data_IF_901125893359
#
_entry.id   IF_901125893359
#
_cell.length_a   1.000
_cell.length_b   1.000
_cell.length_c   1.000
_cell.angle_alpha   90.00
_cell.angle_beta   90.00
_cell.angle_gamma   90.00
#
_symmetry.space_group_name_H-M   'P 1'
#
loop_
_entity.id
_entity.type
_entity.pdbx_description
1 polymer ?
#
# COMPACT_ATOMS: atom_id res chain seq x y z
N UNK A 1 7.51 22.97 4.80
CA UNK A 1 6.54 22.45 4.25
C UNK A 1 6.36 21.80 3.09
N UNK A 2 6.36 23.34 2.14
CA UNK A 2 5.99 23.41 0.24
C UNK A 2 7.55 22.91 0.11
N UNK A 3 8.57 23.44 0.58
CA UNK A 3 9.68 22.24 0.07
C UNK A 3 10.00 21.02 0.19
N UNK A 4 9.23 20.35 1.62
CA UNK A 4 9.12 18.79 1.50
C UNK A 4 8.67 18.39 0.39
N UNK A 5 7.16 18.47 0.31
CA UNK A 5 6.35 17.83 -0.98
C UNK A 5 6.86 17.99 -2.33
N UNK A 6 7.85 19.54 -2.84
CA UNK A 6 8.30 19.46 -4.22
C UNK A 6 9.87 18.18 -4.22
N UNK A 7 9.88 18.07 -3.55
CA UNK A 7 11.35 17.07 -3.04
C UNK A 7 10.89 15.31 -2.96
N UNK A 8 9.79 15.57 -2.21
CA UNK A 8 9.27 14.10 -2.02
C UNK A 8 8.82 13.46 -3.82
N UNK A 9 7.85 14.89 -4.52
CA UNK A 9 7.49 14.55 -5.72
C UNK A 9 8.88 14.05 -6.74
N UNK A 10 9.96 14.89 -6.73
CA UNK A 10 11.41 14.71 -7.58
C UNK A 10 12.02 13.07 -7.13
N UNK A 11 12.10 13.01 -5.77
CA UNK A 11 12.78 11.28 -5.86
C UNK A 11 11.71 10.60 -6.13
N UNK A 12 10.43 10.65 -6.09
CA UNK A 12 9.58 9.60 -6.39
C UNK A 12 9.32 9.23 -7.97
N UNK A 13 9.50 11.09 -8.15
CA UNK A 13 9.81 10.89 -9.74
C UNK A 13 10.50 10.30 -10.96
N UNK A 14 11.95 10.46 -9.76
CA UNK A 14 12.91 9.57 -10.07
C UNK A 14 13.14 8.41 -10.56
N UNK A 15 12.06 7.75 -9.77
CA UNK A 15 11.63 5.96 -9.74
C UNK A 15 11.20 5.77 -10.35
N UNK A 16 9.92 6.54 -10.94
CA UNK A 16 8.51 5.99 -11.62
C UNK A 16 8.97 6.35 -12.86
N UNK A 17 9.87 6.64 -13.29
CA UNK A 17 10.17 7.08 -15.11
C UNK A 17 11.01 5.94 -15.02
N UNK A 18 11.33 5.00 -13.98
CA UNK A 18 12.27 3.80 -14.20
C UNK A 18 11.35 2.76 -14.35
N UNK A 19 10.08 2.61 -14.46
CA UNK A 19 9.32 1.18 -14.65
C UNK A 19 9.24 1.16 -16.11
N UNK A 20 9.71 0.13 -16.71
CA UNK A 20 9.31 -0.27 -17.71
C UNK A 20 7.76 -0.95 -17.81
N UNK A 21 7.49 -0.55 -19.50
CA UNK A 21 6.27 -1.16 -20.05
C UNK A 21 5.86 -1.99 -20.59
N UNK A 22 5.34 -2.81 -20.24
CA UNK A 22 4.81 -4.43 -20.81
C UNK A 22 3.49 -4.76 -20.06
N UNK A 23 2.97 -5.24 -21.59
CA UNK A 23 1.42 -5.55 -21.57
C UNK A 23 0.61 -6.29 -20.64
N UNK A 24 0.28 -6.71 -19.86
CA UNK A 24 0.12 -7.81 -18.99
C UNK A 24 -0.60 -6.89 -17.89
N UNK A 25 -0.11 -6.40 -16.99
CA UNK A 25 -0.31 -5.44 -15.94
C UNK A 25 -0.82 -4.33 -16.14
N UNK A 26 -1.72 -3.66 -15.97
CA UNK A 26 -2.28 -1.74 -15.68
C UNK A 26 -0.89 -1.34 -15.98
N UNK A 27 -0.19 -0.30 -16.38
CA UNK A 27 0.63 0.29 -16.67
C UNK A 27 0.01 1.67 -15.68
N UNK A 28 1.15 2.09 -14.88
CA UNK A 28 0.98 2.95 -13.73
C UNK A 28 1.09 4.22 -14.86
N UNK A 29 0.01 5.07 -14.58
CA UNK A 29 -0.77 6.34 -15.25
C UNK A 29 0.36 7.08 -14.09
N UNK A 30 1.40 7.52 -14.78
CA UNK A 30 2.48 8.14 -13.90
C UNK A 30 1.78 9.53 -13.38
N UNK A 31 1.30 10.26 -14.28
CA UNK A 31 0.13 11.25 -13.14
C UNK A 31 -0.86 11.15 -12.33
N UNK A 32 -1.16 9.85 -12.17
CA UNK A 32 -1.97 8.87 -10.84
C UNK A 32 -1.05 8.12 -10.08
N UNK A 33 0.17 8.03 -10.37
CA UNK A 33 1.24 7.28 -9.46
C UNK A 33 1.98 8.08 -8.32
N UNK A 34 1.84 9.42 -8.58
CA UNK A 34 2.32 10.84 -7.19
C UNK A 34 1.65 10.42 -6.41
N UNK A 35 0.60 10.06 -6.51
CA UNK A 35 -1.00 9.64 -5.25
C UNK A 35 -1.05 8.14 -5.12
N UNK A 36 -0.80 7.13 -6.05
CA UNK A 36 -0.77 5.92 -5.25
C UNK A 36 0.15 5.43 -4.28
N UNK A 37 -0.24 4.25 -3.72
CA UNK A 37 1.20 3.47 -2.67
C UNK A 37 1.63 3.34 -3.21
N UNK A 38 2.87 3.15 -3.34
CA UNK A 38 3.68 2.66 -4.06
C UNK A 38 4.37 1.26 -2.96
N UNK A 39 5.00 0.35 -3.11
CA UNK A 39 5.06 -0.67 -2.22
C UNK A 39 6.96 -0.91 -3.05
N UNK A 40 7.65 -0.88 -2.35
CA UNK A 40 9.00 -1.49 -3.15
C UNK A 40 9.98 -2.45 -2.09
N UNK A 41 10.11 -3.14 -2.84
CA UNK A 41 11.31 -4.03 -2.03
C UNK A 41 11.88 -5.22 -3.23
N UNK A 42 13.11 -5.83 -2.77
CA UNK A 42 13.78 -6.79 -3.23
C UNK A 42 13.01 -8.26 -3.43
N UNK A 43 13.54 -8.61 -4.74
CA UNK A 43 13.00 -9.99 -5.43
C UNK A 43 14.40 -10.34 -5.92
N UNK A 44 14.57 -11.72 -5.40
CA UNK A 44 15.61 -12.16 -6.27
C UNK A 44 15.55 -12.67 -7.37
N UNK A 45 16.80 -13.10 -8.48
CA UNK A 45 16.39 -14.15 -9.39
C UNK A 45 16.03 -14.90 -9.73
N UNK A 46 16.54 -15.32 -8.46
CA UNK A 46 15.65 -17.38 -8.33
C UNK A 46 14.35 -16.95 -8.28
N UNK A 47 13.70 -16.40 -7.13
CA UNK A 47 12.27 -15.92 -7.45
C UNK A 47 11.59 -15.45 -8.18
N UNK A 48 12.00 -14.36 -9.34
CA UNK A 48 11.44 -13.92 -10.45
C UNK A 48 11.58 -15.15 -11.41
N UNK A 49 12.55 -16.33 -11.53
CA UNK A 49 12.58 -17.17 -12.59
C UNK A 49 11.44 -17.80 -12.36
N UNK A 50 11.38 -18.33 -10.94
CA UNK A 50 10.43 -19.44 -10.23
C UNK A 50 8.93 -18.89 -10.47
N UNK A 51 8.71 -17.65 -10.38
CA UNK A 51 7.08 -17.30 -9.95
C UNK A 51 6.58 -16.64 -11.18
N UNK A 52 7.55 -16.62 -12.68
CA UNK A 52 7.41 -15.98 -13.76
C UNK A 52 6.40 -15.10 -13.78
N UNK A 53 7.36 -13.53 -13.19
CA UNK A 53 6.83 -12.39 -12.55
C UNK A 53 7.10 -11.50 -14.12
N UNK A 54 6.30 -10.75 -14.44
CA UNK A 54 6.24 -9.61 -15.46
C UNK A 54 7.64 -8.65 -15.04
N UNK A 55 8.04 -8.36 -16.25
CA UNK A 55 9.15 -7.39 -16.16
C UNK A 55 8.61 -6.22 -15.95
N UNK A 56 7.73 -5.56 -16.25
CA UNK A 56 6.95 -4.18 -15.78
C UNK A 56 6.67 -4.02 -14.58
N UNK A 57 6.87 -4.75 -13.66
CA UNK A 57 6.52 -5.11 -11.97
C UNK A 57 8.18 -4.25 -11.56
N UNK A 58 9.11 -4.78 -12.29
CA UNK A 58 10.44 -4.46 -11.56
C UNK A 58 10.93 -2.83 -11.93
N UNK A 59 11.40 -1.71 -11.31
CA UNK A 59 12.55 -0.78 -11.16
C UNK A 59 13.23 -1.14 -12.23
N UNK A 60 14.09 -0.21 -13.08
CA UNK A 60 15.50 -0.50 -13.62
C UNK A 60 16.31 -0.45 -12.58
N UNK A 61 16.70 -0.41 -11.57
CA UNK A 61 17.32 -0.89 -10.36
C UNK A 61 16.87 -2.13 -9.94
N UNK A 62 16.01 -2.95 -10.58
CA UNK A 62 15.70 -4.32 -9.97
C UNK A 62 15.07 -4.87 -9.11
N UNK A 63 13.90 -3.65 -8.01
CA UNK A 63 13.28 -3.77 -7.24
C UNK A 63 11.86 -3.94 -7.62
N UNK A 64 10.47 -4.80 -6.81
CA UNK A 64 9.52 -4.78 -7.16
C UNK A 64 9.06 -3.37 -6.56
N UNK A 65 7.81 -2.86 -7.41
CA UNK A 65 6.94 -1.78 -7.76
C UNK A 65 5.40 -2.08 -7.65
N UNK A 66 4.73 -2.27 -6.56
CA UNK A 66 3.45 -2.38 -6.57
C UNK A 66 2.70 -1.50 -6.50
N UNK A 67 1.83 -0.84 -7.34
CA UNK A 67 1.18 0.36 -7.12
C UNK A 67 -0.20 0.48 -6.59
N UNK A 68 -1.16 -0.71 -6.71
CA UNK A 68 -1.85 -0.85 -6.02
C UNK A 68 -2.19 -2.30 -5.77
N UNK A 69 -3.26 -2.35 -4.62
CA UNK A 69 -3.34 -3.74 -3.96
C UNK A 69 -4.41 -4.73 -4.68
N UNK A 70 -4.87 -4.36 -6.14
CA UNK A 70 -4.74 -5.67 -6.82
C UNK A 70 -3.62 -6.05 -7.44
N UNK A 71 -2.77 -5.42 -7.78
CA UNK A 71 -1.29 -5.99 -7.80
C UNK A 71 -0.76 -6.85 -7.36
N UNK A 72 -0.76 -6.15 -5.39
CA UNK A 72 -0.30 -6.88 -4.23
C UNK A 72 -0.91 -8.15 -4.44
N UNK A 73 -2.13 -8.43 -4.63
CA UNK A 73 -2.82 -9.86 -4.47
C UNK A 73 -2.46 -10.41 -5.43
N UNK A 74 -2.17 -10.43 -6.82
CA UNK A 74 -1.83 -10.97 -8.09
C UNK A 74 -0.15 -11.77 -7.77
N UNK A 75 0.43 -10.64 -7.40
CA UNK A 75 1.86 -10.51 -6.75
C UNK A 75 1.71 -12.10 -5.83
N UNK A 76 1.03 -11.96 -4.84
CA UNK A 76 0.86 -13.06 -3.78
C UNK A 76 0.22 -14.05 -4.34
N UNK A 77 -0.20 -14.32 -4.96
CA UNK A 77 -1.32 -15.30 -5.69
C UNK A 77 -0.50 -15.62 -6.59
N UNK A 78 0.54 -15.28 -7.22
CA UNK A 78 1.70 -15.90 -7.88
C UNK A 78 2.84 -16.33 -7.42
N UNK A 79 2.90 -16.05 -5.97
CA UNK A 79 4.06 -16.90 -5.04
C UNK A 79 3.14 -18.22 -4.75
N UNK A 80 2.34 -17.96 -4.36
CA UNK A 80 1.13 -19.21 -3.43
C UNK A 80 1.02 -19.71 -4.16
N UNK A 81 0.62 -19.64 -5.86
CA UNK A 81 1.11 -21.12 -6.35
C UNK A 81 2.02 -21.47 -6.25
N UNK A 82 3.34 -21.59 -6.08
CA UNK A 82 4.42 -22.41 -6.35
C UNK A 82 4.59 -23.50 -5.09
N UNK A 83 3.50 -23.45 -4.30
CA UNK A 83 3.05 -24.23 -3.00
C UNK A 83 2.04 -24.65 -2.74
N UNK A 84 2.06 -26.41 -1.96
CA UNK A 84 1.02 -26.72 -1.97
C UNK A 84 0.32 -26.31 -0.49
N UNK A 85 -1.28 -25.67 -0.99
CA UNK A 85 -2.10 -25.29 0.61
C UNK A 85 -2.25 -25.86 1.67
N UNK A 86 -1.67 -27.30 1.63
CA UNK A 86 -1.77 -28.32 2.81
C UNK A 86 -0.82 -28.44 3.28
N UNK A 87 0.03 -28.65 2.76
CA UNK A 87 1.51 -29.65 3.38
C UNK A 87 2.36 -28.12 3.32
N UNK A 88 2.09 -26.82 2.69
CA UNK A 88 3.21 -25.60 2.70
C UNK A 88 2.16 -24.90 3.53
N UNK A 89 1.40 -24.72 3.78
CA UNK A 89 0.42 -23.81 4.62
C UNK A 89 1.53 -22.32 5.32
N UNK A 90 2.17 -22.74 6.11
CA UNK A 90 3.45 -21.54 6.77
C UNK A 90 4.09 -20.63 5.72
N UNK A 91 4.40 -21.18 3.97
CA UNK A 91 5.44 -20.74 3.46
C UNK A 91 3.91 -19.97 2.63
N UNK A 92 2.37 -19.56 2.86
CA UNK A 92 2.07 -19.12 1.79
C UNK A 92 1.66 -17.66 2.51
N UNK A 93 1.71 -16.93 1.65
CA UNK A 93 1.91 -15.33 1.69
C UNK A 93 0.55 -14.55 1.95
N UNK A 94 0.45 -13.59 2.70
CA UNK A 94 -1.30 -13.14 2.63
C UNK A 94 -0.64 -11.89 1.38
N UNK A 95 -2.11 -10.74 1.03
CA UNK A 95 -1.66 -10.05 0.39
C UNK A 95 -1.25 -8.92 1.70
N UNK A 96 -2.18 -8.83 3.00
CA UNK A 96 -1.70 -7.72 3.28
C UNK A 96 -0.89 -7.34 3.96
N UNK A 97 -0.42 -8.26 4.63
CA UNK A 97 0.85 -8.69 4.76
C UNK A 97 2.16 -8.26 4.21
N UNK A 98 1.92 -9.04 2.92
CA UNK A 98 3.15 -8.33 1.85
C UNK A 98 2.91 -6.72 1.87
N UNK A 99 1.76 -6.22 1.04
CA UNK A 99 1.46 -4.96 1.65
C UNK A 99 2.30 -4.20 2.30
N UNK A 100 2.20 -4.50 3.91
CA UNK A 100 2.68 -4.14 4.82
C UNK A 100 4.21 -3.85 4.93
N UNK A 101 4.78 -5.05 4.71
CA UNK A 101 6.11 -5.30 4.69
C UNK A 101 6.77 -4.53 3.20
N UNK A 102 6.37 -4.49 2.27
CA UNK A 102 6.82 -3.64 1.02
C UNK A 102 6.33 -1.86 1.18
N UNK A 103 5.32 -1.95 1.96
CA UNK A 103 5.49 -0.20 2.84
C UNK A 103 6.73 0.10 3.41
N UNK A 104 6.75 -0.76 4.74
CA UNK A 104 8.05 -0.12 5.41
C UNK A 104 8.74 -0.37 4.66
N UNK A 105 9.48 -1.06 3.82
CA UNK A 105 10.64 -1.25 3.36
C UNK A 105 10.57 0.02 1.99
N UNK A 106 9.85 0.43 1.71
CA UNK A 106 9.67 1.62 0.87
C UNK A 106 9.62 3.10 1.76
N UNK A 107 9.03 3.01 2.96
CA UNK A 107 9.05 4.13 4.05
C UNK A 107 10.89 3.64 4.22
N UNK A 108 11.63 2.75 4.21
CA UNK A 108 12.80 2.79 4.84
C UNK A 108 13.78 3.39 3.51
N UNK A 109 13.61 3.54 2.14
CA UNK A 109 14.21 4.33 1.11
C UNK A 109 13.70 5.83 1.05
N UNK A 110 12.84 6.29 1.87
CA UNK A 110 12.03 7.48 1.34
C UNK A 110 12.86 8.03 2.94
N UNK A 111 12.88 7.35 4.19
CA UNK A 111 14.34 7.98 5.23
C UNK A 111 15.94 8.43 4.71
N UNK A 112 16.36 7.32 3.97
CA UNK A 112 17.38 7.30 3.54
C UNK A 112 17.34 8.54 2.63
N UNK A 113 16.56 9.00 1.84
CA UNK A 113 16.53 9.89 0.88
C UNK A 113 16.12 10.81 1.90
N UNK A 114 15.38 11.20 2.67
CA UNK A 114 15.05 12.34 2.93
C UNK A 114 16.76 12.81 4.28
N UNK A 115 17.41 11.41 4.82
CA UNK A 115 18.38 11.65 5.25
C UNK A 115 19.99 12.48 4.29
N UNK A 116 20.01 12.02 3.43
CA UNK A 116 20.34 12.45 2.21
C UNK A 116 20.36 14.08 1.84
N UNK A 117 18.80 13.95 2.04
CA UNK A 117 18.65 15.74 1.72
C UNK A 117 18.92 16.65 2.48
N UNK A 118 18.70 16.58 4.00
CA UNK A 118 18.57 17.26 5.12
C UNK A 118 19.64 17.40 5.66
N UNK A 119 20.98 16.05 5.80
CA UNK A 119 21.60 16.27 6.55
C UNK A 119 22.79 15.89 6.19
N UNK A 120 23.21 14.81 4.53
CA UNK A 120 24.21 14.81 4.24
C UNK A 120 24.20 14.22 2.70
N UNK A 121 24.23 15.28 1.60
CA UNK A 121 23.83 14.89 0.41
C UNK A 121 24.88 13.79 -0.10
N UNK A 122 26.15 13.29 0.47
CA UNK A 122 27.24 12.49 0.03
C UNK A 122 26.98 11.17 0.52
N UNK A 123 26.01 11.21 1.81
CA UNK A 123 26.40 10.08 2.50
C UNK A 123 26.72 8.70 2.33
N UNK A 124 26.14 8.28 1.11
CA UNK A 124 26.32 6.81 0.55
C UNK A 124 27.78 6.89 -0.01
N UNK A 125 27.63 8.35 -0.95
CA UNK A 125 28.93 8.22 -1.98
C UNK A 125 30.37 8.42 -0.86
N UNK A 126 30.27 8.59 0.42
CA UNK A 126 31.26 8.99 1.84
C UNK A 126 31.46 7.19 2.04
N UNK A 127 30.30 6.76 2.34
CA UNK A 127 30.19 5.32 2.64
C UNK A 127 30.77 4.59 1.92
N UNK A 128 30.54 4.53 0.70
CA UNK A 128 31.45 3.41 -0.34
C UNK A 128 33.00 3.23 -0.29
N UNK A 129 33.63 5.08 -0.14
CA UNK A 129 34.73 5.39 0.18
C UNK A 129 35.19 4.73 1.07
N UNK A 130 34.42 5.02 2.46
CA UNK A 130 34.74 4.28 3.51
C UNK A 130 34.82 2.71 3.82
N UNK A 131 33.91 2.18 2.43
CA UNK A 131 34.07 0.91 1.94
C UNK A 131 35.63 0.55 1.65
N UNK A 132 35.85 0.98 0.82
CA UNK A 132 36.91 1.05 -0.04
C UNK A 132 38.70 1.35 0.64
N UNK A 133 38.62 1.97 1.38
CA UNK A 133 39.67 2.48 2.81
C UNK A 133 39.63 1.10 3.44
N UNK A 134 38.36 0.88 4.04
CA UNK A 134 38.94 -0.56 5.30
C UNK A 134 38.94 -1.68 4.52
N UNK A 135 38.32 -1.94 3.45
CA UNK A 135 37.71 -3.49 2.89
C UNK A 135 38.84 -3.45 1.94
N UNK A 136 39.11 -2.78 1.21
CA UNK A 136 39.76 -2.53 -0.34
C UNK A 136 38.68 -3.05 -1.34
N UNK A 137 38.68 -1.50 -2.45
CA UNK A 137 38.15 -1.53 -3.61
C UNK A 137 38.22 -2.94 -4.21
N UNK A 138 38.70 -3.60 -4.29
CA UNK A 138 38.63 -5.04 -5.18
C UNK A 138 37.69 -5.85 -4.38
N UNK A 139 37.57 -6.49 -2.87
CA UNK A 139 36.75 -7.18 -2.21
C UNK A 139 34.91 -6.23 -2.62
N UNK A 140 35.61 -5.09 -2.32
CA UNK A 140 33.91 -4.03 -1.98
C UNK A 140 33.15 -4.24 -3.75
N UNK A 141 34.02 -4.68 -4.71
CA UNK A 141 33.38 -4.69 -6.65
C UNK A 141 33.17 -6.18 -6.65
N UNK A 142 33.91 -6.80 -5.79
CA UNK A 142 33.23 -8.26 -5.72
C UNK A 142 32.01 -8.53 -5.20
N UNK A 143 31.61 -7.59 -3.67
CA UNK A 143 30.53 -8.12 -2.91
C UNK A 143 29.32 -7.09 -3.44
N UNK A 144 29.52 -6.24 -4.59
CA UNK A 144 28.66 -5.53 -4.89
C UNK A 144 28.10 -6.47 -6.69
N UNK A 145 29.08 -6.92 -7.17
CA UNK A 145 28.64 -8.38 -8.50
C UNK A 145 27.91 -8.92 -7.84
N UNK A 146 28.47 -9.58 -6.75
CA UNK A 146 27.49 -11.02 -6.00
C UNK A 146 26.04 -10.56 -5.57
N UNK A 147 26.22 -9.41 -5.18
CA UNK A 147 24.41 -9.14 -5.02
C UNK A 147 23.69 -8.86 -6.43
N UNK A 148 24.19 -7.83 -7.49
CA UNK A 148 23.94 -7.86 -9.14
C UNK A 148 23.30 -8.83 -9.30
N UNK A 149 24.02 -9.77 -9.17
CA UNK A 149 23.60 -11.31 -10.07
C UNK A 149 22.62 -12.00 -8.87
N UNK A 150 22.48 -11.66 -8.16
CA UNK A 150 20.79 -12.24 -7.32
C UNK A 150 20.05 -11.32 -6.84
N UNK A 151 20.23 -9.88 -7.21
CA UNK A 151 19.42 -8.74 -7.10
C UNK A 151 19.27 -8.44 -7.88
N UNK A 152 19.19 -8.50 -9.85
CA UNK A 152 19.70 -8.02 -10.58
C UNK A 152 19.06 -7.00 -11.26
N UNK A 153 19.33 -5.32 -11.41
CA UNK A 153 18.76 -4.99 -12.16
C UNK A 153 18.36 -5.23 -13.43
N UNK A 154 16.95 -4.63 -14.25
CA UNK A 154 16.41 -5.05 -14.94
C UNK A 154 17.19 -5.27 -16.36
N UNK A 155 18.20 -4.64 -16.69
CA UNK A 155 19.54 -4.81 -17.76
C UNK A 155 20.12 -6.04 -17.74
N UNK A 156 20.65 -6.28 -16.49
CA UNK A 156 21.34 -7.33 -15.94
C UNK A 156 20.73 -7.87 -16.33
N UNK A 157 19.19 -8.38 -15.57
CA UNK A 157 18.26 -9.52 -15.81
C UNK A 157 18.19 -10.32 -17.15
N UNK A 158 17.78 -9.22 -17.80
CA UNK A 158 17.98 -9.91 -19.62
C UNK A 158 19.07 -9.89 -20.32
N UNK A 159 20.46 -9.86 -19.51
CA UNK A 159 21.47 -10.12 -20.18
C UNK A 159 22.01 -9.07 -20.89
N UNK A 160 21.35 -8.05 -21.03
CA UNK A 160 21.85 -6.79 -21.68
C UNK A 160 22.92 -6.46 -21.56
N UNK A 161 23.08 -6.10 -20.28
CA UNK A 161 24.63 -5.94 -19.88
C UNK A 161 25.26 -7.13 -18.81
N UNK A 162 26.68 -6.75 -18.57
CA UNK A 162 27.32 -7.89 -17.43
C UNK A 162 26.82 -7.02 -15.88
N UNK A 163 26.98 -7.49 -14.80
CA UNK A 163 27.16 -7.01 -13.46
C UNK A 163 28.18 -6.27 -13.34
N UNK A 164 29.19 -6.59 -13.63
CA UNK A 164 30.55 -5.72 -13.73
C UNK A 164 30.36 -4.50 -14.78
N UNK A 165 29.51 -4.07 -16.09
CA UNK A 165 29.20 -3.09 -16.81
C UNK A 165 28.36 -2.19 -15.87
N UNK A 166 27.49 -2.81 -15.57
CA UNK A 166 26.30 -1.81 -14.67
C UNK A 166 26.86 -1.19 -13.48
N UNK A 167 28.03 -1.77 -12.91
CA UNK A 167 28.50 -1.09 -12.09
C UNK A 167 29.43 -0.21 -12.09
N UNK A 168 30.16 -0.54 -13.42
CA UNK A 168 31.05 0.37 -13.57
C UNK A 168 30.38 1.89 -14.47
N UNK A 169 29.11 2.00 -14.74
CA UNK A 169 28.20 2.83 -15.32
C UNK A 169 27.72 3.98 -13.80
N UNK A 170 27.04 4.58 -14.49
CA UNK A 170 25.96 5.99 -13.78
C UNK A 170 24.87 6.04 -14.20
N UNK A 171 23.63 6.14 -13.36
CA UNK A 171 22.46 6.71 -13.91
C UNK A 171 22.10 7.93 -13.35
N UNK A 172 21.80 8.88 -14.11
CA UNK A 172 20.99 10.66 -13.13
C UNK A 172 22.53 11.08 -12.37
N UNK A 173 23.36 10.77 -12.99
CA UNK A 173 24.95 11.38 -12.84
C UNK A 173 24.97 10.94 -10.75
N UNK A 174 24.58 9.45 -10.43
CA UNK A 174 25.00 8.60 -9.68
C UNK A 174 25.69 7.70 -9.80
N UNK A 175 26.39 6.99 -9.13
CA UNK A 175 27.19 5.72 -9.81
C UNK A 175 26.46 4.57 -9.25
N UNK A 176 26.31 3.67 -9.94
CA UNK A 176 25.70 2.61 -9.61
C UNK A 176 26.16 1.81 -8.83
N UNK A 177 27.66 2.01 -8.45
CA UNK A 177 28.26 1.25 -7.34
C UNK A 177 27.11 1.76 -6.06
N UNK A 178 26.71 3.15 -6.14
CA UNK A 178 26.28 3.92 -4.60
C UNK A 178 25.00 3.00 -4.65
N UNK A 179 24.29 3.10 -5.35
CA UNK A 179 23.22 3.15 -5.97
C UNK A 179 22.82 1.43 -5.50
N UNK A 180 23.42 0.58 -5.64
CA UNK A 180 23.86 -0.62 -5.33
C UNK A 180 24.25 -1.04 -3.87
N UNK A 181 24.83 -0.13 -3.52
CA UNK A 181 25.29 -0.44 -2.38
C UNK A 181 24.09 -0.15 -1.20
N UNK A 182 23.36 1.20 -1.54
CA UNK A 182 21.85 1.45 -0.54
C UNK A 182 21.37 0.77 -0.80
N UNK A 183 20.88 -0.01 -1.70
CA UNK A 183 20.38 -1.44 -2.25
C UNK A 183 20.74 -2.79 -1.21
N UNK A 184 21.83 -3.33 -1.09
CA UNK A 184 22.57 -3.82 -0.11
C UNK A 184 22.75 -3.45 1.65
N UNK A 185 21.81 -2.68 1.76
CA UNK A 185 21.78 -1.92 3.01
C UNK A 185 20.45 -2.17 3.26
N UNK A 186 19.42 -1.61 2.50
CA UNK A 186 17.84 -1.63 2.28
C UNK A 186 18.08 -3.17 2.91
N UNK A 187 18.45 -3.62 2.07
CA UNK A 187 18.14 -5.37 2.06
C UNK A 187 18.78 -6.13 3.11
N UNK A 188 19.48 -5.27 3.81
CA UNK A 188 20.61 -5.57 5.61
C UNK A 188 19.19 -5.92 6.50
N UNK A 189 18.39 -4.70 6.32
CA UNK A 189 17.66 -4.27 7.51
C UNK A 189 16.67 -4.91 7.39
N UNK A 190 15.77 -5.46 5.79
CA UNK A 190 14.61 -6.46 5.78
C UNK A 190 15.35 -7.83 5.76
N UNK A 191 16.22 -8.34 5.73
CA UNK A 191 16.97 -9.39 6.72
C UNK A 191 16.75 -9.72 8.20
N UNK A 192 17.41 -8.36 8.72
CA UNK A 192 17.45 -8.44 10.37
C UNK A 192 15.85 -8.40 10.79
N UNK A 193 14.85 -8.24 10.05
CA UNK A 193 13.35 -7.68 10.81
C UNK A 193 12.60 -9.38 10.87
N UNK A 194 12.91 -9.76 12.13
CA UNK A 194 11.80 -11.01 12.16
C UNK A 194 10.53 -10.82 11.71
N UNK A 195 9.97 -9.97 11.34
CA UNK A 195 8.34 -9.83 11.33
C UNK A 195 8.28 -10.08 9.77
N UNK A 196 9.72 -9.82 8.90
CA UNK A 196 9.66 -10.06 7.69
C UNK A 196 9.90 -12.00 7.33
N UNK A 197 10.38 -12.77 8.03
CA UNK A 197 10.65 -13.95 7.92
C UNK A 197 9.87 -14.62 7.21
N UNK A 198 8.31 -14.31 7.31
CA UNK A 198 7.55 -15.11 5.57
C UNK A 198 7.69 -14.67 4.42
N UNK A 199 8.72 -13.66 4.46
CA UNK A 199 8.98 -13.15 2.92
C UNK A 199 10.27 -13.42 2.74
N UNK A 200 11.52 -14.11 3.50
CA UNK A 200 12.79 -14.08 3.64
C UNK A 200 13.05 -15.00 1.57
N UNK A 201 11.95 -15.78 1.82
CA UNK A 201 11.78 -16.48 0.46
C UNK A 201 11.91 -15.88 -1.10
N UNK A 202 11.62 -14.62 -0.72
CA UNK A 202 11.78 -13.55 -1.35
C UNK A 202 12.93 -12.79 -1.75
N UNK A 203 13.38 -12.42 -0.70
CA UNK A 203 15.05 -11.85 -0.64
C UNK A 203 16.23 -12.03 0.58
N UNK A 204 16.16 -13.39 0.73
CA UNK A 204 16.80 -13.58 1.58
C UNK A 204 18.26 -13.25 1.02
N UNK A 205 18.96 -12.87 2.03
CA UNK A 205 20.80 -12.67 1.83
C UNK A 205 21.03 -13.84 2.47
N UNK A 206 20.98 -15.11 2.54
CA UNK A 206 21.71 -16.00 2.81
C UNK A 206 23.14 -16.36 1.79
N UNK A 207 23.05 -15.88 0.57
CA UNK A 207 23.74 -16.12 -0.32
C UNK A 207 24.73 -15.14 -0.07
N UNK A 208 24.97 -13.68 0.00
CA UNK A 208 25.85 -13.20 0.26
C UNK A 208 26.36 -13.25 1.78
N UNK A 209 25.64 -13.57 2.78
CA UNK A 209 26.15 -13.87 4.04
C UNK A 209 26.76 -15.05 4.01
N UNK A 210 27.30 -15.77 3.25
CA UNK A 210 28.59 -16.49 3.00
C UNK A 210 29.68 -16.07 2.86
N UNK A 211 29.46 -14.94 2.01
CA UNK A 211 30.74 -13.58 2.04
C UNK A 211 31.18 -13.59 3.23
N UNK A 212 32.49 -13.64 3.82
CA UNK A 212 33.12 -12.58 5.11
C UNK A 212 32.84 -11.52 4.75
N UNK A 213 33.64 -10.76 3.75
CA UNK A 213 33.39 -9.42 3.50
C UNK A 213 31.93 -8.72 3.64
N UNK A 214 30.74 -9.59 3.17
CA UNK A 214 29.51 -9.15 3.81
C UNK A 214 29.22 -8.65 5.26
N UNK A 215 29.89 -9.25 5.70
CA UNK A 215 29.23 -9.23 7.60
C UNK A 215 30.62 -8.11 8.41
N UNK A 216 32.00 -7.64 7.21
CA UNK A 216 32.64 -7.08 7.66
C UNK A 216 31.91 -5.64 7.05
N UNK A 217 31.95 -5.79 5.84
CA UNK A 217 31.34 -4.37 5.13
C UNK A 217 30.07 -3.45 5.83
N UNK A 218 28.90 -4.59 6.89
CA UNK A 218 28.06 -3.91 7.92
C UNK A 218 28.25 -3.08 8.94
N UNK A 219 29.99 -3.94 9.67
CA UNK A 219 30.69 -3.37 10.63
C UNK A 219 30.91 -1.64 10.05
N UNK A 220 31.51 -1.94 9.05
CA UNK A 220 32.07 -0.26 8.52
C UNK A 220 31.02 0.11 8.32
N UNK A 221 29.58 0.08 7.61
CA UNK A 221 28.87 0.63 7.74
C UNK A 221 27.96 1.54 9.07
N UNK A 222 27.93 0.80 9.96
CA UNK A 222 27.69 0.88 11.84
C UNK A 222 28.33 2.54 11.83
N UNK A 223 29.66 1.85 11.53
CA UNK A 223 31.00 2.99 12.39
C UNK A 223 30.60 4.41 11.72
N UNK A 224 30.20 3.73 10.31
CA UNK A 224 30.67 5.19 9.46
C UNK A 224 29.40 6.21 9.93
N UNK A 225 28.16 5.60 9.85
CA UNK A 225 27.40 6.06 10.10
C UNK A 225 27.14 6.91 11.48
N UNK A 226 27.47 6.13 12.55
CA UNK A 226 27.97 6.91 14.14
C UNK A 226 28.50 8.04 13.67
N UNK A 227 28.92 8.85 13.00
CA UNK A 227 29.96 9.91 13.00
C UNK A 227 29.45 11.02 11.82
N UNK A 228 28.49 10.24 11.15
CA UNK A 228 27.29 11.40 10.45
C UNK A 228 26.32 12.40 11.96
N UNK A 229 25.61 12.95 11.20
CA UNK A 229 24.43 13.95 11.03
C UNK A 229 23.77 12.72 12.32
N UNK A 230 23.35 13.40 13.67
CA UNK A 230 21.92 12.47 13.93
C UNK A 230 20.58 13.23 13.24
N UNK A 231 19.54 12.24 12.73
CA UNK A 231 18.23 12.35 11.69
C UNK A 231 17.23 11.75 13.04
N UNK A 232 16.37 11.95 12.54
CA UNK A 232 14.88 11.69 12.79
C UNK A 232 14.22 11.89 14.55
N UNK A 233 12.82 12.02 14.65
CA UNK A 233 12.71 12.59 15.80
C UNK A 233 13.36 11.94 17.15
N UNK A 234 14.15 11.21 17.04
CA UNK A 234 15.22 10.48 18.36
C UNK A 234 16.47 11.21 18.78
N UNK A 235 16.97 11.91 17.37
CA UNK A 235 18.19 12.32 17.17
C UNK A 235 19.17 11.24 17.18
N UNK A 236 19.12 10.13 16.70
CA UNK A 236 19.73 8.71 16.62
C UNK A 236 20.67 8.95 14.92
N UNK A 237 21.88 8.01 15.04
CA UNK A 237 22.24 7.53 13.24
C UNK A 237 21.24 6.94 12.79
N UNK A 238 21.15 6.74 11.13
CA UNK A 238 20.59 6.67 10.42
C UNK A 238 20.91 5.13 10.32
N UNK A 239 21.52 4.10 10.91
CA UNK A 239 21.38 2.80 11.03
C UNK A 239 20.41 2.85 12.62
N UNK A 240 20.67 3.21 13.21
CA UNK A 240 19.46 2.93 14.82
C UNK A 240 18.35 3.80 14.17
N UNK A 241 18.29 4.22 13.96
CA UNK A 241 16.89 5.14 13.56
C UNK A 241 16.05 3.84 12.58
N UNK A 242 16.63 3.43 11.42
CA UNK A 242 15.54 2.70 10.77
C UNK A 242 15.79 0.99 11.10
N UNK A 243 15.99 0.73 12.50
CA UNK A 243 16.28 -0.31 13.24
C UNK A 243 14.95 0.24 14.26
N UNK A 244 14.65 1.18 15.16
CA UNK A 244 13.28 1.93 16.11
C UNK A 244 12.54 0.95 15.83
N UNK A 245 11.68 0.86 14.59
CA UNK A 245 9.98 0.21 14.44
C UNK A 245 10.22 -1.68 14.64
N UNK A 246 11.40 -2.03 14.17
CA UNK A 246 12.02 -3.71 14.61
C UNK A 246 12.14 -3.61 16.05
N UNK A 247 12.90 -2.55 16.85
CA UNK A 247 13.49 -2.71 18.19
C UNK A 247 11.50 -3.14 18.94
N UNK A 248 10.94 -1.36 18.95
CA UNK A 248 8.91 -1.58 19.15
C UNK A 248 8.50 -2.79 19.33
N UNK A 249 8.52 -3.19 18.06
CA UNK A 249 7.89 -4.61 17.52
C UNK A 249 8.20 -5.91 16.70
N UNK A 250 9.41 -6.64 17.28
CA UNK A 250 9.84 -7.67 16.44
C UNK A 250 9.27 -8.36 15.50
N UNK A 251 8.20 -8.71 16.20
CA UNK A 251 7.51 -9.86 15.50
C UNK A 251 6.25 -9.18 14.78
N UNK A 252 5.42 -8.08 14.52
CA UNK A 252 4.14 -7.46 14.16
C UNK A 252 4.60 -6.42 13.22
N UNK A 253 4.34 -6.65 11.99
CA UNK A 253 4.16 -5.47 10.93
C UNK A 253 3.35 -4.75 11.19
N UNK A 254 2.19 -4.97 11.53
CA UNK A 254 1.32 -3.55 12.74
C UNK A 254 2.18 -2.81 13.39
N UNK A 255 2.45 -3.57 14.48
CA UNK A 255 3.11 -2.79 15.44
C UNK A 255 4.26 -1.76 14.87
N UNK A 256 4.96 -2.10 14.12
CA UNK A 256 6.13 -1.58 13.19
C UNK A 256 5.48 -0.40 12.53
N UNK A 257 4.49 0.17 11.56
CA UNK A 257 3.73 0.49 10.67
C UNK A 257 3.09 1.69 11.79
N UNK A 258 2.47 1.03 13.11
CA UNK A 258 1.95 1.67 14.08
C UNK A 258 3.27 2.21 14.72
N UNK A 259 4.12 2.12 15.13
CA UNK A 259 5.40 2.80 15.33
C UNK A 259 5.75 4.18 14.36
N UNK A 260 6.17 3.88 13.69
CA UNK A 260 6.12 4.76 12.28
C UNK A 260 5.14 5.54 12.18
N UNK A 261 4.37 5.50 12.43
CA UNK A 261 3.12 6.33 12.34
C UNK A 261 2.95 7.43 13.84
N UNK A 262 3.45 6.91 14.91
CA UNK A 262 3.19 7.59 15.57
C UNK A 262 4.46 8.66 16.06
N UNK A 263 5.52 8.07 15.65
CA UNK A 263 7.04 8.43 15.80
C UNK A 263 7.44 9.41 14.59
N UNK A 264 7.46 8.48 13.70
CA UNK A 264 8.05 9.26 12.24
C UNK A 264 6.83 10.27 11.39
N UNK A 265 5.77 10.33 11.90
CA UNK A 265 4.54 11.07 11.21
C UNK A 265 4.80 12.27 10.69
N UNK A 266 5.71 13.40 11.13
CA UNK A 266 6.46 14.79 11.09
C UNK A 266 7.36 14.66 9.80
N UNK A 267 7.89 13.33 9.90
CA UNK A 267 9.47 13.20 8.83
C UNK A 267 8.07 12.95 7.61
N UNK A 268 7.59 12.18 7.50
CA UNK A 268 6.61 10.84 6.76
C UNK A 268 5.28 12.18 6.17
N UNK A 269 4.87 12.83 6.65
CA UNK A 269 3.80 14.19 5.65
C UNK A 269 2.62 13.11 4.93
N UNK A 270 2.91 13.28 3.85
CA UNK A 270 1.48 12.64 3.22
C UNK A 270 1.38 11.36 3.53
N UNK A 271 2.74 10.44 3.55
CA UNK A 271 2.88 8.98 3.99
C UNK A 271 2.04 8.26 5.05
N UNK A 272 1.60 9.64 5.72
CA UNK A 272 0.98 8.88 7.10
C UNK A 272 -0.65 8.51 6.57
N UNK A 273 -0.54 9.04 5.59
CA UNK A 273 -2.48 8.17 5.14
C UNK A 273 -2.08 6.83 4.16
N UNK A 274 -1.32 6.89 3.65
CA UNK A 274 -0.71 5.43 2.72
C UNK A 274 -0.50 4.17 3.98
N UNK A 275 0.29 4.87 5.04
CA UNK A 275 0.40 3.76 6.64
C UNK A 275 -0.77 3.38 6.98
N UNK A 276 -1.59 4.78 7.20
CA UNK A 276 -3.26 3.99 7.82
C UNK A 276 -3.93 2.88 7.18
N UNK A 277 -3.87 3.44 5.50
CA UNK A 277 -4.73 2.03 4.77
C UNK A 277 -3.68 0.78 4.85
N UNK A 278 -2.22 0.65 5.28
CA UNK A 278 -1.41 -0.59 5.35
C UNK A 278 -1.68 -1.33 6.20
N UNK A 279 -2.31 -0.82 7.67
CA UNK A 279 -2.36 -1.39 8.49
C UNK A 279 -3.66 -1.82 8.75
N UNK A 280 -4.82 -1.10 8.37
CA UNK A 280 -6.04 -1.86 8.04
C UNK A 280 -6.20 -2.85 7.04
N UNK A 281 -5.07 -2.79 6.12
CA UNK A 281 -5.49 -4.09 4.86
C UNK A 281 -4.52 -5.08 5.88
N UNK A 282 -3.79 -5.28 7.22
CA UNK A 282 -3.05 -6.13 7.52
C UNK A 282 -4.71 -6.27 8.87
N UNK A 283 -5.28 -6.11 9.07
CA UNK A 283 -6.43 -6.13 10.23
C UNK A 283 -7.56 -6.82 9.79
N UNK A 284 -7.73 -6.55 7.93
CA UNK A 284 -8.50 -7.44 7.48
C UNK A 284 -8.23 -8.97 6.91
N UNK A 285 -7.18 -8.94 7.44
CA UNK A 285 -6.81 -10.34 6.82
C UNK A 285 -5.85 -11.21 8.00
N UNK A 286 -6.18 -10.40 8.97
CA UNK A 286 -6.35 -11.04 10.72
C UNK A 286 -7.12 -11.81 11.02
N UNK A 287 -8.48 -10.94 10.17
CA UNK A 287 -9.50 -11.88 10.49
C UNK A 287 -10.18 -13.43 9.63
N UNK A 288 -10.34 -14.59 10.85
CA UNK A 288 -10.32 -15.20 10.87
C UNK A 288 -11.48 -15.58 9.93
N UNK A 289 -10.99 -15.75 8.49
CA UNK A 289 -11.78 -15.76 6.98
C UNK A 289 -13.23 -16.99 6.91
N UNK A 290 -14.04 -16.47 6.23
CA UNK A 290 -15.40 -17.44 6.23
C UNK A 290 -14.19 -18.20 5.11
N UNK A 291 -13.38 -19.57 5.45
CA UNK A 291 -12.98 -20.05 4.39
C UNK A 291 -14.39 -20.88 3.88
N UNK A 292 -14.70 -20.23 2.49
CA UNK A 292 -15.72 -20.92 1.58
C UNK A 292 -15.49 -22.79 0.94
N UNK A 293 -15.01 -23.46 1.92
CA UNK A 293 -14.82 -24.54 2.03
C UNK A 293 -16.58 -25.04 1.94
N UNK A 294 -17.53 -24.87 0.97
CA UNK A 294 -19.14 -25.66 0.97
C UNK A 294 -18.71 -26.87 1.24
N UNK A 295 -18.32 -27.94 2.27
CA UNK A 295 -19.18 -29.30 2.77
C UNK A 295 -19.51 -28.98 3.60
N UNK A 296 -20.43 -28.91 3.60
CA UNK A 296 -21.61 -29.03 4.79
C UNK A 296 -22.39 -27.77 5.52
N UNK A 297 -24.01 -27.69 6.40
CA UNK A 297 -24.82 -26.69 6.62
C UNK A 297 -23.33 -26.42 7.77
N UNK A 298 -23.19 -24.97 7.74
CA UNK A 298 -22.28 -24.51 9.05
C UNK A 298 -22.91 -24.67 10.38
N UNK A 299 -22.27 -25.59 11.36
CA UNK A 299 -22.83 -25.12 12.96
C UNK A 299 -23.50 -23.89 12.63
N UNK A 300 -25.28 -23.72 13.39
CA UNK A 300 -25.66 -23.09 13.83
C UNK A 300 -24.69 -22.53 15.14
N UNK A 301 -24.41 -21.55 14.45
CA UNK A 301 -23.51 -20.39 15.77
C UNK A 301 -24.49 -20.01 16.75
N UNK A 302 -24.73 -20.73 17.74
CA UNK A 302 -25.80 -20.39 18.88
C UNK A 302 -24.61 -18.60 19.21
N UNK A 303 -25.19 -17.47 19.05
CA UNK A 303 -24.75 -16.23 19.60
C UNK A 303 -25.12 -16.18 20.82
N UNK A 304 -23.27 -16.45 21.32
CA UNK A 304 -23.13 -15.24 22.29
C UNK A 304 -23.32 -14.04 22.75
N UNK A 305 -24.57 -13.64 23.35
CA UNK A 305 -24.81 -12.42 23.83
C UNK A 305 -23.25 -11.23 24.73
N UNK A 306 -22.48 -12.32 25.09
CA UNK A 306 -21.82 -11.98 26.02
C UNK A 306 -20.73 -11.53 25.09
N UNK A 307 -20.08 -11.50 23.29
CA UNK A 307 -19.54 -11.30 22.81
C UNK A 307 -19.82 -9.57 21.95
N UNK A 308 -20.79 -9.14 22.30
CA UNK A 308 -22.03 -7.84 21.88
C UNK A 308 -20.60 -6.76 22.15
N UNK A 309 -19.86 -7.34 22.95
CA UNK A 309 -18.74 -5.98 23.23
C UNK A 309 -17.78 -5.94 22.25
N UNK A 310 -17.43 -7.07 21.50
CA UNK A 310 -16.36 -7.33 20.41
C UNK A 310 -16.98 -7.09 19.16
N UNK A 311 -18.04 -5.97 19.03
CA UNK A 311 -18.21 -5.97 17.21
C UNK A 311 -16.87 -5.85 16.29
N UNK A 312 -16.90 -6.68 15.57
CA UNK A 312 -15.54 -7.19 14.24
C UNK A 312 -15.97 -5.94 14.01
N UNK A 313 -14.86 -4.82 13.64
CA UNK A 313 -14.97 -3.51 12.64
C UNK A 313 -13.58 -3.99 11.45
N UNK A 314 -14.71 -3.73 10.46
CA UNK A 314 -13.48 -3.93 9.40
C UNK A 314 -12.20 -3.35 9.19
N UNK A 315 -12.54 -2.05 9.80
CA UNK A 315 -10.98 -0.81 10.00
C UNK A 315 -10.49 -0.97 11.13
N UNK A 316 -9.56 0.09 11.54
CA UNK A 316 -9.31 0.73 13.00
C UNK A 316 -10.10 1.19 13.83
N UNK A 317 -9.87 0.30 15.01
CA UNK A 317 -11.54 0.65 16.22
C UNK A 317 -11.90 1.93 15.82
N UNK A 318 -13.01 2.41 16.32
CA UNK A 318 -14.02 3.12 16.07
C UNK A 318 -12.97 4.55 17.13
N UNK A 319 -12.93 4.18 18.21
CA UNK A 319 -11.94 4.68 18.97
C UNK A 319 -10.69 5.31 18.89
N UNK A 320 -10.19 5.20 17.66
CA UNK A 320 -8.68 5.47 17.16
C UNK A 320 -9.54 6.81 15.64
N UNK A 321 -10.22 6.16 15.22
CA UNK A 321 -10.43 7.13 14.08
C UNK A 321 -11.98 8.39 14.61
N UNK A 322 -13.20 7.74 14.88
CA UNK A 322 -14.42 8.46 15.17
C UNK A 322 -14.05 9.94 15.55
N UNK A 323 -13.32 9.71 16.80
CA UNK A 323 -12.99 11.35 17.30
C UNK A 323 -12.58 12.10 16.33
N UNK A 324 -11.85 11.72 15.42
CA UNK A 324 -11.24 12.50 13.94
C UNK A 324 -12.01 12.69 13.09
N UNK A 325 -13.06 11.96 12.80
CA UNK A 325 -13.77 12.25 11.51
C UNK A 325 -14.58 13.16 11.00
N UNK A 326 -14.12 14.33 10.23
CA UNK A 326 -14.93 14.96 9.32
C UNK A 326 -15.30 14.23 8.16
N UNK A 327 -16.77 14.43 8.40
CA UNK A 327 -17.59 14.26 7.95
C UNK A 327 -18.35 15.07 6.89
N UNK A 328 -18.55 14.81 5.35
CA UNK A 328 -19.40 14.94 4.42
C UNK A 328 -20.76 14.13 4.05
N UNK A 329 -21.75 14.86 4.35
CA UNK A 329 -22.77 13.92 4.13
C UNK A 329 -23.41 14.64 2.42
N UNK A 330 -23.77 13.68 1.72
CA UNK A 330 -24.60 13.71 0.39
C UNK A 330 -25.46 12.84 -0.10
N UNK A 331 -26.91 13.60 -0.38
CA UNK A 331 -27.76 12.87 -0.78
C UNK A 331 -27.88 12.52 -2.39
N UNK A 332 -27.66 11.00 -2.83
CA UNK A 332 -26.87 10.88 -3.53
C UNK A 332 -27.64 10.99 -4.84
N UNK A 333 -28.79 10.78 -5.24
CA UNK A 333 -29.46 10.94 -6.48
C UNK A 333 -28.77 13.11 -6.79
N UNK A 334 -29.28 13.89 -5.64
CA UNK A 334 -28.91 15.17 -5.92
C UNK A 334 -27.42 15.47 -6.06
N UNK A 335 -26.41 14.78 -5.56
CA UNK A 335 -25.21 14.58 -5.78
C UNK A 335 -24.83 14.52 -7.38
N UNK A 336 -25.17 13.57 -7.71
CA UNK A 336 -25.05 12.72 -9.17
C UNK A 336 -25.70 13.80 -10.37
N UNK A 337 -26.98 14.19 -10.06
CA UNK A 337 -27.02 15.68 -10.75
C UNK A 337 -26.06 16.63 -10.60
N UNK A 338 -26.48 17.12 -9.42
CA UNK A 338 -25.72 18.58 -9.47
C UNK A 338 -23.73 17.94 -10.02
N UNK A 339 -23.22 16.88 -10.08
CA UNK A 339 -21.89 16.63 -10.66
C UNK A 339 -22.26 16.29 -12.34
N UNK A 340 -23.80 16.50 -12.87
CA UNK A 340 -23.58 15.89 -14.29
C UNK A 340 -23.95 17.19 -14.81
N UNK A 341 -24.36 18.35 -14.20
CA UNK A 341 -24.83 20.04 -14.49
C UNK A 341 -23.27 20.69 -14.84
N UNK A 342 -22.53 20.01 -13.45
CA UNK A 342 -21.00 20.79 -13.76
C UNK A 342 -20.00 20.13 -14.15
N UNK A 343 -20.43 18.76 -15.04
CA UNK A 343 -19.44 18.47 -15.53
C UNK A 343 -19.73 18.30 -17.03
N UNK A 344 -21.22 18.79 -17.38
CA UNK A 344 -21.98 18.23 -18.55
C UNK A 344 -22.24 17.23 -19.34
N UNK A 345 -22.15 16.39 -18.40
CA UNK A 345 -22.42 14.80 -18.96
C UNK A 345 -23.32 14.21 -17.98
N UNK A 346 -23.89 13.33 -18.25
CA UNK A 346 -24.92 11.93 -17.45
C UNK A 346 -24.04 11.25 -16.41
N UNK A 347 -24.29 11.61 -15.12
CA UNK A 347 -23.14 10.85 -14.20
C UNK A 347 -24.28 10.43 -13.21
N UNK A 348 -24.99 9.10 -13.23
CA UNK A 348 -25.82 8.75 -12.72
C UNK A 348 -25.41 7.45 -11.36
N UNK A 349 -24.49 6.87 -11.54
CA UNK A 349 -24.12 6.14 -11.23
C UNK A 349 -22.90 6.39 -10.53
N UNK A 350 -22.86 5.43 -9.12
CA UNK A 350 -21.53 6.09 -8.53
C UNK A 350 -20.18 5.63 -9.22
N UNK A 351 -19.88 4.48 -9.85
CA UNK A 351 -18.67 4.35 -10.30
C UNK A 351 -18.45 5.63 -11.48
N UNK A 352 -19.23 6.34 -11.49
CA UNK A 352 -19.00 7.58 -12.71
C UNK A 352 -18.92 8.79 -12.18
N UNK A 353 -18.51 9.15 -10.97
CA UNK A 353 -18.50 9.96 -9.63
C UNK A 353 -16.65 10.45 -10.01
N UNK A 354 -16.14 11.78 -10.78
CA UNK A 354 -15.34 11.77 -11.60
C UNK A 354 -14.34 11.70 -10.14
N UNK A 355 -12.89 11.55 -10.22
CA UNK A 355 -11.96 11.67 -8.96
C UNK A 355 -11.72 13.12 -8.81
N UNK A 356 -11.90 14.18 -9.64
CA UNK A 356 -11.57 15.73 -9.25
C UNK A 356 -12.10 16.13 -8.18
N UNK A 357 -13.46 15.39 -8.17
CA UNK A 357 -14.37 15.79 -7.09
C UNK A 357 -14.31 14.84 -5.75
N UNK A 358 -13.70 13.64 -5.59
CA UNK A 358 -13.21 12.94 -4.59
C UNK A 358 -11.69 13.69 -3.95
N UNK A 359 -10.82 14.05 -5.24
CA UNK A 359 -9.36 14.53 -4.57
C UNK A 359 -10.15 16.55 -4.17
N UNK A 360 -11.11 16.74 -4.71
CA UNK A 360 -11.77 17.99 -3.87
C UNK A 360 -12.06 18.07 -2.67
N UNK A 361 -12.75 16.97 -1.78
CA UNK A 361 -13.51 16.27 -0.96
C UNK A 361 -11.95 16.13 0.04
N UNK A 362 -11.16 14.93 -0.33
CA UNK A 362 -9.66 14.87 0.08
C UNK A 362 -8.58 16.42 0.60
N UNK A 363 -8.80 17.37 -0.37
CA UNK A 363 -8.08 18.80 0.18
C UNK A 363 -8.38 18.91 1.02
N UNK A 364 -10.12 19.31 1.03
CA UNK A 364 -11.25 20.01 1.77
C UNK A 364 -10.71 19.55 3.46
N UNK A 365 -10.12 18.64 3.53
CA UNK A 365 -10.48 17.92 4.82
C UNK A 365 -11.14 16.87 5.55
N UNK A 366 -11.98 16.27 4.78
CA UNK A 366 -12.91 15.30 4.96
C UNK A 366 -12.14 14.14 5.09
N UNK A 367 -12.65 13.01 6.01
CA UNK A 367 -12.31 11.49 6.06
C UNK A 367 -13.42 10.77 6.03
N UNK A 368 -14.93 11.24 5.93
CA UNK A 368 -15.75 10.55 5.76
C UNK A 368 -16.64 11.25 4.51
N UNK A 369 -17.24 10.07 4.12
CA UNK A 369 -18.49 10.23 3.33
C UNK A 369 -19.81 9.78 3.88
N UNK A 370 -20.87 10.34 3.94
CA UNK A 370 -22.03 9.40 4.20
C UNK A 370 -22.83 10.09 3.31
N UNK A 371 -23.53 8.61 2.03
CA UNK A 371 -24.08 8.38 1.50
C UNK A 371 -25.25 8.34 2.23
N UNK A 372 -26.31 9.10 1.48
CA UNK A 372 -28.21 9.12 2.15
C UNK A 372 -28.40 8.72 0.71
N UNK A 373 -29.32 7.67 0.82
CA UNK A 373 -30.26 6.72 -0.31
C UNK A 373 -29.39 5.64 -1.09
N UNK A 374 -29.03 5.13 -0.97
CA UNK A 374 -27.74 4.32 -1.63
C UNK A 374 -28.55 2.75 -2.13
N UNK A 375 -30.18 2.27 -1.11
CA UNK A 375 -30.39 1.32 -1.41
C UNK A 375 -31.52 1.39 -1.74
N UNK A 376 -32.33 0.26 -3.06
CA UNK A 376 -33.23 -0.15 -3.26
C UNK A 376 -34.80 0.95 -2.59
N UNK A 377 -35.50 1.11 -3.24
CA UNK A 377 -36.51 2.52 -2.72
C UNK A 377 -37.76 1.43 -3.38
N UNK A 378 -38.70 1.87 -2.24
CA UNK A 378 -39.82 1.42 -2.61
C UNK A 378 -40.66 2.05 -3.97
N UNK A 379 -41.32 1.02 -4.66
CA UNK A 379 -41.68 1.68 -5.82
C UNK A 379 -43.53 2.33 -5.51
N UNK A 380 -43.92 1.60 -4.75
CA UNK A 380 -45.00 1.88 -4.27
C UNK A 380 -45.21 3.95 -3.62
N UNK A 381 -44.15 4.17 -2.72
CA UNK A 381 -43.83 4.91 -2.70
C UNK A 381 -43.31 6.46 -3.54
N UNK A 382 -42.85 5.82 -4.57
CA UNK A 382 -42.88 6.41 -5.38
C UNK A 382 -43.97 7.06 -6.06
N UNK A 383 -44.56 5.87 -6.81
CA UNK A 383 -46.09 5.68 -7.63
C UNK A 383 -47.29 6.92 -6.72
N UNK A 384 -46.90 6.56 -5.57
CA UNK A 384 -47.86 7.51 -4.54
C UNK A 384 -48.06 9.10 -5.04
N UNK A 385 -46.28 9.50 -4.87
CA UNK A 385 -46.28 10.79 -4.79
C UNK A 385 -46.12 11.27 -6.51
N UNK A 386 -46.46 10.45 -7.80
CA UNK A 386 -46.74 10.59 -9.05
C UNK A 386 -48.19 10.92 -8.91
N UNK A 387 -48.92 9.72 -8.52
CA UNK A 387 -50.07 10.18 -7.82
C UNK A 387 -50.66 11.27 -7.69
N UNK A 388 -49.99 11.79 -6.44
CA UNK A 388 -50.56 13.16 -5.87
C UNK A 388 -49.90 14.38 -6.57
N UNK A 389 -49.64 14.40 -7.75
CA UNK A 389 -49.09 15.19 -8.74
C UNK A 389 -47.67 16.00 -8.82
N UNK A 390 -46.80 14.67 -8.36
CA UNK A 390 -45.21 15.01 -8.74
C UNK A 390 -44.93 14.01 -9.41
N UNK A 391 -44.59 13.98 -11.03
CA UNK A 391 -44.39 13.31 -12.16
C UNK A 391 -42.84 12.80 -12.08
N UNK A 392 -41.88 13.98 -11.65
CA UNK A 392 -40.49 13.75 -11.62
C UNK A 392 -40.21 12.88 -10.13
N UNK A 393 -41.32 12.62 -9.27
CA UNK A 393 -40.92 12.21 -7.62
C UNK A 393 -40.09 11.15 -7.55
N UNK A 394 -38.73 10.66 -6.82
CA UNK A 394 -37.80 9.93 -6.71
C UNK A 394 -38.94 9.45 -4.85
N UNK A 395 -38.87 8.23 -4.75
CA UNK A 395 -39.38 7.40 -3.64
C UNK A 395 -38.70 7.87 -2.73
N UNK A 396 -38.84 8.45 -1.54
CA UNK A 396 -38.55 8.43 -0.08
C UNK A 396 -36.93 7.72 -0.07
N UNK A 397 -35.68 8.27 0.54
CA UNK A 397 -35.02 7.59 0.67
C UNK A 397 -34.67 6.61 1.69
N UNK A 398 -36.22 6.94 2.74
CA UNK A 398 -36.19 6.17 3.77
C UNK A 398 -36.92 5.29 3.68
N UNK A 399 -37.59 4.96 2.72
CA UNK A 399 -38.71 4.02 2.50
C UNK A 399 -38.27 2.80 1.13
N UNK A 400 -37.72 1.65 1.65
CA UNK A 400 -36.82 0.77 1.24
C UNK A 400 -37.61 -0.21 0.62
N UNK A 401 -37.08 -0.69 -0.42
CA UNK A 401 -37.70 -2.26 -0.97
C UNK A 401 -36.89 -3.33 -0.38
N UNK A 402 -35.74 -2.75 -0.66
CA UNK A 402 -34.33 -4.05 -0.10
C UNK A 402 -33.37 -3.02 0.56
N UNK A 403 -32.89 -3.99 1.01
CA UNK A 403 -30.94 -3.63 1.86
C UNK A 403 -29.95 -4.19 0.35
N UNK A 404 -30.68 -3.95 -0.75
CA UNK A 404 -29.74 -4.02 -1.78
C UNK A 404 -29.49 -2.67 -2.38
N UNK A 405 -28.08 -2.63 -2.92
CA UNK A 405 -27.83 -0.93 -3.75
C UNK A 405 -28.50 -1.01 -4.91
N UNK A 406 -29.14 0.09 -5.17
CA UNK A 406 -29.94 0.13 -5.72
C UNK A 406 -29.60 0.43 -7.62
N UNK A 407 -30.60 -0.77 -8.24
CA UNK A 407 -29.74 -1.11 -9.31
C UNK A 407 -29.53 0.46 -10.27
N UNK A 408 -30.49 1.59 -10.18
CA UNK A 408 -29.99 2.63 -10.96
C UNK A 408 -28.77 3.14 -10.48
N UNK A 409 -27.99 3.15 -9.94
CA UNK A 409 -26.79 3.40 -9.08
C UNK A 409 -25.57 2.50 -9.47
N UNK A 410 -25.86 1.98 -9.96
CA UNK A 410 -24.77 0.72 -10.40
C UNK A 410 -24.49 -0.82 -9.49
N UNK A 411 -25.38 -0.69 -8.55
CA UNK A 411 -25.45 -1.51 -7.43
C UNK A 411 -24.17 -1.93 -7.11
N UNK A 412 -23.70 -2.82 -6.14
CA UNK A 412 -23.02 -3.06 -5.31
C UNK A 412 -21.28 -3.26 -6.13
N UNK A 413 -21.40 -3.34 -7.13
CA UNK A 413 -19.90 -2.67 -8.28
C UNK A 413 -19.83 -1.45 -8.16
N UNK A 414 -20.40 -0.87 -8.60
CA UNK A 414 -19.96 0.65 -8.91
C UNK A 414 -19.98 1.54 -7.48
N UNK A 415 -20.53 0.77 -6.18
CA UNK A 415 -20.29 1.12 -4.58
C UNK A 415 -18.95 0.66 -4.44
N UNK A 416 -18.86 -0.71 -4.64
CA UNK A 416 -17.30 -0.65 -3.84
C UNK A 416 -16.29 -0.17 -5.12
N UNK A 417 -16.36 0.06 -6.29
CA UNK A 417 -15.74 1.01 -6.76
C UNK A 417 -15.26 2.25 -6.39
N UNK A 418 -16.52 2.76 -5.76
CA UNK A 418 -16.70 4.66 -5.57
C UNK A 418 -15.63 4.49 -3.77
N UNK A 419 -16.18 3.41 -3.17
CA UNK A 419 -15.65 2.78 -1.68
C UNK A 419 -14.07 2.89 -1.75
N UNK A 420 -13.78 1.99 -2.84
CA UNK A 420 -12.24 1.58 -3.07
C UNK A 420 -11.53 3.02 -3.42
N UNK A 421 -11.80 4.22 -4.49
CA UNK A 421 -11.01 5.28 -4.91
C UNK A 421 -11.45 6.07 -3.70
N UNK A 422 -12.47 6.13 -2.89
CA UNK A 422 -12.75 7.25 -1.48
C UNK A 422 -11.65 6.66 -0.20
N UNK A 423 -11.42 5.43 -0.77
CA UNK A 423 -10.16 4.75 0.41
C UNK A 423 -9.20 5.33 0.46
N UNK A 424 -8.61 5.43 -1.17
CA UNK A 424 -7.15 6.00 -1.53
C UNK A 424 -6.53 7.41 -1.26
N UNK A 425 -8.07 7.95 -0.86
CA UNK A 425 -7.82 9.35 -0.17
C UNK A 425 -8.07 9.50 1.10
N UNK A 426 -8.38 8.31 1.95
CA UNK A 426 -8.43 8.52 3.39
C UNK A 426 -9.77 8.91 4.32
N UNK A 427 -11.03 8.73 2.61
CA UNK A 427 -11.86 9.29 3.00
C UNK A 427 -12.82 7.66 3.07
N UNK A 428 -13.31 7.24 4.14
CA UNK A 428 -14.13 6.27 4.76
C UNK A 428 -15.92 6.79 4.16
N UNK A 429 -16.21 5.62 3.83
CA UNK A 429 -17.77 5.57 2.99
C UNK A 429 -18.56 5.03 4.19
N UNK A 430 -19.66 5.79 4.48
CA UNK A 430 -21.04 5.59 5.57
C UNK A 430 -22.53 5.51 4.33
N UNK A 431 -23.28 4.70 4.91
CA UNK A 431 -24.51 4.68 4.70
C UNK A 431 -25.84 4.57 5.41
N UNK A 432 -26.99 4.88 5.18
CA UNK A 432 -27.91 4.77 6.58
C UNK A 432 -28.01 3.84 6.63
N UNK A 433 -28.56 3.31 7.86
CA UNK A 433 -29.54 2.42 8.08
C UNK A 433 -30.93 2.77 8.49
N UNK A 434 -31.89 2.38 8.10
CA UNK A 434 -33.35 2.38 8.60
C UNK A 434 -34.02 0.84 9.21
N UNK A 435 -33.76 0.79 10.64
CA UNK A 435 -34.41 -0.34 11.10
C UNK A 435 -35.52 -0.40 11.72
N UNK A 436 -36.49 0.59 11.81
CA UNK A 436 -37.73 0.71 12.33
C UNK A 436 -39.28 0.93 11.22
N UNK A 437 -38.86 0.88 9.72
CA UNK A 437 -39.40 0.94 8.69
C UNK A 437 -38.98 0.80 7.77
N UNK A 438 -40.39 0.03 6.80
CA UNK A 438 -40.11 -0.28 5.47
C UNK A 438 -40.89 0.38 4.29
N UNK A 439 -40.59 0.37 3.12
CA UNK A 439 -41.62 0.45 1.88
C UNK A 439 -42.88 -0.15 1.66
N UNK A 440 -44.01 -0.19 1.79
CA UNK A 440 -45.40 -1.24 1.98
C UNK A 440 -44.88 -2.32 0.69
N UNK A 441 -44.21 -2.27 0.12
CA UNK A 441 -43.78 -2.93 -1.13
C UNK A 441 -42.36 -3.44 -1.04
N UNK A 442 -41.59 -3.65 0.01
CA UNK A 442 -40.51 -4.11 0.28
C UNK A 442 -40.83 -5.64 0.85
N UNK A 443 -39.52 -6.15 -0.04
CA UNK A 443 -39.45 -7.52 0.11
C UNK A 443 -39.53 -8.63 1.01
N UNK A 444 -39.46 -7.85 2.33
CA UNK A 444 -39.81 -8.52 3.82
C UNK A 444 -41.65 -8.59 4.24
N UNK A 445 -42.36 -7.31 3.42
CA UNK A 445 -43.56 -7.58 3.50
C UNK A 445 -44.52 -8.15 2.48
N UNK A 446 -44.05 -8.33 1.33
CA UNK A 446 -44.87 -9.05 0.20
C UNK A 446 -44.48 -10.51 0.00
#
# INVERSE_FOLDING_TARGET
MKDFEKNFENALSIRLTKVEKSGMWEQPDLAKLEKSPLMEFHVSKAMRDKCDFDLSLFATTGNVILTNFKNVRLFAKKINDQFDPVLESSKMVKAGQLNAMGLIDEIFHYVCASFRKQENAKAFEEMVQALDEKLGKKKVDKLLAEFTEEFPPTAVYRGEISAQDYLAGSEDGVSNRVTTFEEIFLLHHANENPAFEPFYILFSDEKLAKNPDYAESWEVIKEFFKTQPTFGPNNNDLVTMLKEPVVASPNSLKGQLDYIRKHWGLILGEWLLRLLSGIDMIQEEEKPGWNGNFSGLPPMEIYNYDSLNSEYERFTPDREWMPRVVLMAKTVLVWLNQLSEKYKRPITRLDQIPDEELDTLAQEGFTGLWLIGLWERSWGSKRIKQICGNPEAAASAYSLHDYDIAGDLGGWEALDNLRKRLWYRGIRLASDMVPNHTGLDAKWVV
#
